data_IF_002844272797
#
_entry.id   IF_002844272797
#
_cell.length_a   1.000
_cell.length_b   1.000
_cell.length_c   1.000
_cell.angle_alpha   90.00
_cell.angle_beta   90.00
_cell.angle_gamma   90.00
#
_symmetry.space_group_name_H-M   'P 1'
#
loop_
_entity.id
_entity.type
_entity.pdbx_description
1 polymer ?
#
# COMPACT_ATOMS: atom_id res chain seq x y z
N UNK A 1 -6.31 -24.98 10.40
CA UNK A 1 -4.90 -25.36 10.20
C UNK A 1 -4.08 -25.03 8.91
N UNK A 2 -3.69 -24.04 8.78
CA UNK A 2 -2.81 -24.22 7.45
C UNK A 2 -1.41 -24.86 7.73
N UNK A 3 -1.11 -25.93 6.75
CA UNK A 3 -0.43 -26.20 6.92
C UNK A 3 0.97 -25.52 6.27
N UNK A 4 1.71 -24.73 7.11
CA UNK A 4 2.82 -24.21 6.90
C UNK A 4 3.83 -25.14 6.11
N UNK A 5 4.15 -25.34 4.90
CA UNK A 5 5.64 -26.07 4.64
C UNK A 5 6.24 -25.09 5.17
N UNK A 6 7.36 -25.22 6.17
CA UNK A 6 8.26 -24.80 7.05
C UNK A 6 9.25 -23.92 5.96
N UNK A 7 9.19 -23.87 5.13
CA UNK A 7 10.14 -23.13 4.03
C UNK A 7 9.26 -21.58 3.38
N UNK A 8 8.36 -20.70 3.89
CA UNK A 8 8.03 -19.80 3.09
C UNK A 8 8.87 -18.59 4.00
N UNK A 9 9.47 -18.20 3.44
CA UNK A 9 10.17 -16.91 3.65
C UNK A 9 9.93 -16.02 4.55
N UNK A 10 10.14 -15.54 5.90
CA UNK A 10 9.59 -14.46 6.62
C UNK A 10 8.65 -12.99 6.14
N UNK A 11 9.06 -12.97 4.91
CA UNK A 11 8.47 -11.95 4.06
C UNK A 11 8.37 -12.03 2.45
N UNK A 12 6.74 -12.44 2.04
CA UNK A 12 6.82 -12.18 0.70
C UNK A 12 6.29 -10.30 0.03
N UNK A 13 7.31 -10.59 -1.09
CA UNK A 13 7.50 -9.16 -1.89
C UNK A 13 6.56 -9.02 -3.15
N UNK A 14 5.25 -8.39 -3.01
CA UNK A 14 4.80 -8.19 -4.27
C UNK A 14 5.03 -6.87 -5.21
N UNK A 15 4.90 -6.36 -6.08
CA UNK A 15 4.62 -5.70 -6.38
C UNK A 15 3.31 -5.02 -7.36
N UNK A 16 2.72 -3.95 -7.86
CA UNK A 16 1.26 -3.70 -8.17
C UNK A 16 1.56 -4.09 -9.77
N UNK A 17 1.30 -5.01 -10.41
CA UNK A 17 1.00 -5.78 -11.67
C UNK A 17 0.42 -5.03 -12.73
N UNK A 18 -0.48 -4.36 -12.28
CA UNK A 18 -1.57 -3.18 -13.48
C UNK A 18 -1.77 -2.22 -12.70
N UNK A 19 -1.90 -0.98 -13.25
CA UNK A 19 -2.71 0.06 -12.94
C UNK A 19 -2.63 1.03 -14.42
N UNK A 20 -3.98 1.17 -14.62
CA UNK A 20 -3.87 1.70 -15.98
C UNK A 20 -3.63 1.00 -17.14
N UNK A 21 -3.67 -0.14 -17.65
CA UNK A 21 -3.32 -0.87 -18.52
C UNK A 21 -4.63 -1.83 -18.91
N UNK A 22 -5.66 -1.51 -18.76
CA UNK A 22 -6.62 -2.23 -18.75
C UNK A 22 -7.06 -2.35 -20.01
N UNK A 23 -7.35 -3.63 -20.70
CA UNK A 23 -7.76 -3.73 -21.60
C UNK A 23 -6.60 -4.04 -22.58
N UNK A 24 -5.49 -3.70 -22.61
CA UNK A 24 -4.12 -3.50 -23.50
C UNK A 24 -3.56 -5.15 -22.89
N UNK A 25 -3.94 -5.97 -23.73
CA UNK A 25 -3.28 -7.30 -23.54
C UNK A 25 -1.70 -7.29 -23.98
N UNK A 26 -1.21 -6.29 -24.85
CA UNK A 26 0.06 -6.20 -25.15
C UNK A 26 1.12 -5.76 -24.05
N UNK A 27 0.61 -5.14 -23.33
CA UNK A 27 0.88 -3.90 -21.88
C UNK A 27 1.46 -5.15 -20.75
N UNK A 28 -0.04 -6.15 -20.99
CA UNK A 28 -0.44 -6.93 -19.91
C UNK A 28 0.80 -8.28 -20.04
N UNK A 29 0.79 -8.38 -21.36
CA UNK A 29 1.97 -9.26 -21.56
C UNK A 29 3.24 -8.64 -21.67
N UNK A 30 4.07 -7.85 -21.51
CA UNK A 30 5.63 -7.13 -21.23
C UNK A 30 5.32 -6.68 -19.75
N UNK A 31 4.41 -6.87 -18.82
CA UNK A 31 4.50 -6.75 -17.58
C UNK A 31 4.69 -7.91 -16.95
N UNK A 32 3.75 -9.23 -17.51
CA UNK A 32 3.67 -10.45 -17.09
C UNK A 32 5.49 -11.20 -17.58
N UNK A 33 6.01 -10.60 -18.23
CA UNK A 33 6.91 -11.03 -18.66
C UNK A 33 8.50 -10.41 -17.80
N UNK A 34 8.12 -9.04 -17.25
CA UNK A 34 8.91 -8.57 -16.22
C UNK A 34 9.17 -8.71 -15.11
N UNK A 35 7.63 -9.37 -14.95
CA UNK A 35 7.61 -9.66 -13.48
C UNK A 35 8.22 -11.21 -13.28
N UNK A 36 8.11 -11.96 -14.22
CA UNK A 36 8.72 -13.23 -14.34
C UNK A 36 10.25 -13.01 -14.18
N UNK A 37 10.79 -11.74 -14.87
CA UNK A 37 12.10 -11.90 -14.81
C UNK A 37 12.85 -10.92 -13.14
N UNK A 38 11.71 -10.15 -12.43
CA UNK A 38 12.27 -9.72 -11.52
C UNK A 38 12.28 -11.01 -10.59
N UNK A 39 11.33 -11.89 -10.66
CA UNK A 39 10.86 -12.76 -9.42
C UNK A 39 9.71 -11.76 -8.44
N UNK A 40 9.01 -11.50 -9.01
CA UNK A 40 8.27 -10.73 -7.47
C UNK A 40 7.36 -11.14 -7.91
N UNK A 41 6.20 -11.69 -6.57
CA UNK A 41 4.75 -11.80 -6.60
C UNK A 41 4.09 -10.58 -7.23
N UNK A 42 2.66 -10.62 -7.77
CA UNK A 42 1.92 -9.67 -8.15
C UNK A 42 0.69 -9.33 -7.06
N UNK A 43 0.56 -8.24 -7.02
CA UNK A 43 -0.90 -7.62 -6.29
C UNK A 43 -1.60 -6.95 -7.51
N UNK A 44 -2.78 -7.01 -7.77
CA UNK A 44 -3.43 -6.75 -8.80
C UNK A 44 -5.07 -5.95 -8.62
N UNK A 45 -5.48 -4.92 -9.29
CA UNK A 45 -6.53 -4.33 -9.07
C UNK A 45 -7.63 -4.98 -10.08
N UNK A 46 -8.40 -5.06 -9.10
CA UNK A 46 -9.87 -5.61 -9.99
C UNK A 46 -11.09 -5.69 -9.47
N UNK A 47 -12.25 -4.62 -10.13
CA UNK A 47 -13.44 -4.11 -9.94
C UNK A 47 -14.29 -5.60 -10.11
N UNK A 48 -14.45 -6.32 -10.70
CA UNK A 48 -15.06 -7.65 -10.74
C UNK A 48 -14.38 -8.90 -11.09
N UNK A 49 -15.06 -10.05 -10.60
CA UNK A 49 -13.97 -11.29 -10.64
C UNK A 49 -13.56 -11.78 -12.40
N UNK A 50 -14.60 -11.44 -13.46
CA UNK A 50 -14.02 -11.27 -14.48
C UNK A 50 -13.30 -10.57 -15.13
N UNK A 51 -13.21 -9.49 -14.36
CA UNK A 51 -11.70 -8.82 -14.47
C UNK A 51 -10.72 -9.27 -14.46
N UNK A 52 -10.75 -9.80 -12.87
CA UNK A 52 -9.64 -10.65 -12.30
C UNK A 52 -9.27 -12.05 -13.03
N UNK A 53 -10.33 -12.57 -13.59
CA UNK A 53 -9.95 -13.71 -14.31
C UNK A 53 -9.16 -13.70 -15.74
N UNK A 54 -9.34 -12.28 -16.23
CA UNK A 54 -8.83 -11.79 -17.54
C UNK A 54 -7.48 -11.59 -17.30
N UNK A 55 -7.51 -11.07 -15.91
CA UNK A 55 -5.76 -10.84 -15.78
C UNK A 55 -4.84 -11.47 -15.33
N UNK A 56 -5.29 -12.41 -14.43
CA UNK A 56 -4.81 -13.67 -13.93
C UNK A 56 -3.93 -14.06 -14.97
N UNK A 57 -4.72 -14.57 -16.01
CA UNK A 57 -4.16 -14.76 -17.53
C UNK A 57 -2.86 -14.39 -17.68
N UNK A 58 -2.05 -13.17 -17.47
CA UNK A 58 -1.11 -12.41 -17.61
C UNK A 58 0.10 -12.58 -16.39
N UNK A 59 -0.38 -13.03 -15.28
CA UNK A 59 0.45 -12.65 -14.10
C UNK A 59 0.88 -14.09 -13.96
N UNK A 60 2.51 -14.33 -14.19
CA UNK A 60 3.40 -15.21 -14.30
C UNK A 60 2.82 -16.12 -12.97
N UNK A 61 3.28 -17.33 -13.17
CA UNK A 61 3.52 -18.15 -11.78
C UNK A 61 4.26 -17.69 -10.75
N UNK A 62 4.28 -17.65 -9.78
CA UNK A 62 5.18 -17.28 -8.50
C UNK A 62 4.82 -18.32 -7.63
N UNK A 63 5.68 -18.40 -6.40
CA UNK A 63 5.51 -19.16 -5.04
C UNK A 63 4.41 -19.01 -4.08
N UNK A 64 4.24 -17.45 -4.36
CA UNK A 64 3.34 -16.61 -3.58
C UNK A 64 2.00 -16.29 -4.52
N UNK A 65 1.16 -16.81 -4.14
CA UNK A 65 -0.56 -16.43 -4.93
C UNK A 65 -0.74 -14.68 -4.93
N UNK A 66 -1.18 -14.33 -5.98
CA UNK A 66 -1.52 -13.00 -6.13
C UNK A 66 -2.23 -12.18 -4.99
N UNK A 67 -1.81 -10.89 -4.69
CA UNK A 67 -2.71 -10.11 -3.42
C UNK A 67 -4.02 -9.54 -4.50
N UNK A 68 -5.09 -9.14 -4.23
CA UNK A 68 -6.47 -8.37 -5.08
C UNK A 68 -6.41 -7.29 -4.47
N UNK A 69 -6.44 -6.14 -4.94
CA UNK A 69 -6.73 -4.86 -4.60
C UNK A 69 -8.30 -4.67 -5.42
N UNK A 70 -9.10 -4.85 -4.46
CA UNK A 70 -10.42 -4.55 -4.71
C UNK A 70 -11.22 -2.96 -4.77
N UNK A 71 -11.65 -2.72 -5.40
CA UNK A 71 -12.20 -1.25 -5.98
C UNK A 71 -11.99 -0.42 -4.63
N UNK A 72 -12.23 0.99 -4.90
CA UNK A 72 -12.34 1.72 -3.40
C UNK A 72 -13.76 2.23 -3.16
N UNK A 73 -15.04 2.02 -4.44
CA UNK A 73 -16.53 1.79 -4.17
C UNK A 73 -16.93 1.13 -2.80
N UNK A 74 -16.17 -0.36 -3.06
CA UNK A 74 -16.19 -1.73 -1.87
C UNK A 74 -16.18 -1.33 -0.45
N UNK A 75 -17.45 -1.62 0.23
CA UNK A 75 -17.61 -0.87 1.78
C UNK A 75 -18.42 -1.83 2.17
N UNK A 76 -17.78 -2.52 3.26
CA UNK A 76 -18.07 -4.05 4.19
C UNK A 76 -19.04 -3.75 4.97
N UNK A 77 -19.14 -2.39 4.82
CA UNK A 77 -20.77 -1.96 6.08
C UNK A 77 -21.88 -2.44 5.26
N UNK A 78 -21.67 -2.67 4.04
CA UNK A 78 -22.68 -2.99 3.21
C UNK A 78 -22.73 -4.59 2.77
N UNK A 79 -24.00 -5.33 2.80
CA UNK A 79 -24.31 -6.87 3.18
C UNK A 79 -24.14 -7.21 1.47
N UNK A 80 -24.15 -6.45 0.14
CA UNK A 80 -23.94 -6.00 -1.39
C UNK A 80 -22.57 -6.65 -1.34
N UNK A 81 -21.47 -5.76 -0.42
CA UNK A 81 -20.61 -5.63 -0.92
C UNK A 81 -19.83 -6.21 -0.33
N UNK A 82 -19.99 -7.05 0.57
CA UNK A 82 -19.80 -8.62 1.19
C UNK A 82 -19.69 -9.70 0.42
N UNK A 83 -20.89 -9.69 -0.01
CA UNK A 83 -21.60 -10.72 -0.97
C UNK A 83 -20.31 -10.95 -1.95
N UNK A 84 -19.92 -9.50 -2.52
CA UNK A 84 -18.86 -9.28 -3.51
C UNK A 84 -17.96 -9.83 -3.38
N UNK A 85 -17.15 -9.38 -2.00
CA UNK A 85 -16.19 -10.11 -1.49
C UNK A 85 -15.79 -11.48 -1.48
N UNK A 86 -17.19 -12.11 -0.89
CA UNK A 86 -17.52 -13.63 -1.08
C UNK A 86 -17.41 -14.32 -2.48
N UNK A 87 -18.06 -13.46 -3.36
CA UNK A 87 -17.86 -14.12 -4.52
C UNK A 87 -16.14 -14.43 -5.50
N UNK A 88 -15.67 -13.22 -5.16
CA UNK A 88 -14.15 -13.08 -5.57
C UNK A 88 -13.89 -14.34 -4.57
N UNK A 89 -14.11 -14.46 -3.51
CA UNK A 89 -13.11 -15.60 -2.47
C UNK A 89 -14.19 -16.47 -3.03
N UNK A 90 -14.82 -16.95 -3.32
CA UNK A 90 -15.11 -18.40 -3.47
C UNK A 90 -15.00 -18.94 -5.41
N UNK A 91 -14.98 -17.80 -6.15
CA UNK A 91 -14.47 -18.20 -7.46
C UNK A 91 -12.85 -18.24 -7.48
N UNK A 92 -12.22 -17.67 -6.86
CA UNK A 92 -10.78 -17.69 -6.95
C UNK A 92 -10.24 -18.64 -5.64
N UNK A 93 -10.59 -19.16 -4.77
CA UNK A 93 -10.26 -20.02 -3.96
C UNK A 93 -8.67 -21.02 -4.33
N UNK A 94 -7.74 -21.02 -3.88
CA UNK A 94 -6.30 -21.34 -3.91
C UNK A 94 -5.92 -20.51 -5.12
N UNK A 95 -6.50 -19.66 -5.80
CA UNK A 95 -5.69 -18.58 -6.77
C UNK A 95 -5.10 -17.48 -6.63
N UNK A 96 -5.65 -17.17 -5.31
CA UNK A 96 -5.27 -15.45 -4.79
C UNK A 96 -4.90 -15.84 -3.26
N UNK A 97 -4.17 -15.23 -2.89
CA UNK A 97 -3.88 -15.07 -1.14
C UNK A 97 -4.56 -14.58 -1.07
N UNK A 98 -5.06 -13.01 -0.83
CA UNK A 98 -5.79 -12.10 -0.46
C UNK A 98 -6.91 -10.90 -1.14
N UNK A 99 -7.81 -9.96 -0.12
CA UNK A 99 -8.56 -9.41 -0.88
C UNK A 99 -7.98 -7.74 0.02
N UNK A 100 -7.72 -6.89 -0.67
CA UNK A 100 -7.85 -5.80 0.07
C UNK A 100 -8.93 -4.92 -0.18
N UNK A 101 -9.64 -4.40 0.89
CA UNK A 101 -10.58 -3.32 1.13
C UNK A 101 -10.62 -2.78 2.00
N UNK A 102 -10.56 -0.99 1.40
CA UNK A 102 -10.11 0.39 1.89
C UNK A 102 -10.66 0.00 3.15
N UNK A 103 -10.76 0.82 4.31
CA UNK A 103 -10.98 1.47 5.06
C UNK A 103 -12.47 2.89 4.58
N UNK A 104 -13.17 2.77 5.27
CA UNK A 104 -14.22 4.44 5.31
C UNK A 104 -14.50 5.08 6.26
N UNK A 105 -14.70 6.03 6.56
CA UNK A 105 -14.60 7.54 7.07
C UNK A 105 -16.26 7.02 7.85
N UNK A 106 -17.13 6.40 7.56
CA UNK A 106 -18.23 6.16 8.30
C UNK A 106 -18.35 4.87 8.86
N UNK A 107 -17.22 4.03 8.87
CA UNK A 107 -16.97 2.98 9.36
C UNK A 107 -16.55 3.50 11.09
N UNK A 108 -15.77 4.15 11.14
CA UNK A 108 -16.20 5.07 13.01
C UNK A 108 -17.59 5.15 13.47
N UNK A 109 -18.59 5.83 12.89
CA UNK A 109 -19.84 5.72 13.28
C UNK A 109 -20.28 4.20 13.52
N UNK A 110 -19.98 3.51 13.11
CA UNK A 110 -20.50 2.02 12.86
C UNK A 110 -19.62 0.77 13.46
N UNK A 111 -18.79 1.17 14.35
CA UNK A 111 -17.52 0.21 14.77
C UNK A 111 -18.31 -1.76 15.09
N UNK A 112 -19.46 -1.19 15.62
CA UNK A 112 -20.54 -2.73 16.03
C UNK A 112 -20.83 -3.62 14.71
N UNK A 113 -21.16 -2.93 13.61
CA UNK A 113 -21.77 -3.49 12.42
C UNK A 113 -20.49 -3.61 11.78
N UNK A 114 -19.46 -2.92 11.53
CA UNK A 114 -18.30 -3.61 11.15
C UNK A 114 -17.92 -4.31 11.90
N UNK A 115 -17.57 -4.51 12.88
CA UNK A 115 -16.80 -5.51 13.29
C UNK A 115 -18.07 -7.09 13.29
N UNK A 116 -19.28 -7.20 13.71
CA UNK A 116 -20.08 -8.38 13.09
C UNK A 116 -20.15 -8.82 11.62
N UNK A 117 -20.33 -7.51 10.80
CA UNK A 117 -20.16 -8.15 9.53
C UNK A 117 -18.80 -8.53 8.93
N UNK A 118 -17.82 -8.36 9.40
CA UNK A 118 -16.34 -9.03 9.44
C UNK A 118 -16.44 -10.13 9.85
N UNK A 119 -16.89 -10.50 11.09
CA UNK A 119 -16.82 -11.59 11.67
C UNK A 119 -18.23 -12.84 10.76
N UNK A 120 -18.95 -11.97 10.21
CA UNK A 120 -20.25 -12.96 9.10
C UNK A 120 -19.53 -13.14 8.29
N UNK A 121 -18.42 -12.47 7.63
CA UNK A 121 -17.40 -13.04 6.46
C UNK A 121 -16.57 -13.51 6.30
N UNK A 122 -16.27 -13.18 7.95
CA UNK A 122 -15.23 -14.56 8.18
C UNK A 122 -15.47 -15.71 8.14
N UNK A 123 -16.46 -16.18 9.06
CA UNK A 123 -17.40 -17.27 9.13
C UNK A 123 -17.76 -18.21 7.29
N UNK A 124 -18.30 -17.53 6.77
CA UNK A 124 -17.79 -17.97 5.27
C UNK A 124 -17.01 -18.37 4.51
N UNK A 125 -15.65 -17.23 5.05
CA UNK A 125 -14.64 -17.33 4.00
C UNK A 125 -14.24 -19.11 4.91
N UNK A 126 -14.06 -18.89 6.03
CA UNK A 126 -13.79 -20.43 6.39
C UNK A 126 -13.96 -21.78 6.26
N UNK A 127 -15.28 -21.43 5.51
CA UNK A 127 -16.03 -22.45 5.34
C UNK A 127 -15.38 -23.10 3.45
N UNK A 128 -14.25 -22.72 3.38
CA UNK A 128 -13.78 -22.58 2.37
C UNK A 128 -11.92 -22.96 2.57
N UNK A 129 -11.29 -24.14 2.65
CA UNK A 129 -10.01 -24.77 3.47
C UNK A 129 -9.07 -23.67 2.55
N UNK A 130 -9.11 -23.39 1.11
CA UNK A 130 -8.05 -22.83 -0.05
C UNK A 130 -8.69 -21.18 -0.23
N UNK A 131 -9.56 -20.65 0.87
CA UNK A 131 -10.66 -18.92 0.77
C UNK A 131 -8.98 -18.44 1.21
N UNK A 132 -9.04 -17.51 0.73
CA UNK A 132 -8.14 -16.19 0.84
C UNK A 132 -8.84 -15.66 1.99
N UNK A 133 -7.42 -14.58 2.39
CA UNK A 133 -7.44 -13.46 3.07
C UNK A 133 -8.47 -12.48 2.99
N UNK A 134 -9.05 -11.92 3.89
CA UNK A 134 -9.07 -10.32 3.89
C UNK A 134 -8.73 -9.57 4.38
N UNK A 135 -7.75 -8.72 4.00
CA UNK A 135 -7.46 -7.31 4.25
C UNK A 135 -8.09 -6.07 4.49
N UNK A 136 -8.34 -5.82 5.75
CA UNK A 136 -8.84 -4.24 5.82
C UNK A 136 -7.91 -3.09 5.77
N UNK A 137 -7.96 -2.28 4.88
CA UNK A 137 -7.09 -1.28 4.74
C UNK A 137 -6.94 0.16 5.34
N UNK A 138 -6.04 -0.17 5.91
CA UNK A 138 -5.98 1.69 6.88
C UNK A 138 -4.82 2.61 6.20
N UNK A 139 -6.05 2.74 5.31
CA UNK A 139 -5.41 3.96 4.19
C UNK A 139 -5.96 5.68 4.93
N UNK A 140 -6.24 5.94 5.94
CA UNK A 140 -6.30 6.99 6.32
C UNK A 140 -7.57 7.38 6.45
N UNK A 141 -8.94 6.71 6.42
CA UNK A 141 -9.86 7.00 6.29
C UNK A 141 -10.28 7.26 8.10
N UNK A 142 -9.93 6.72 8.61
CA UNK A 142 -9.71 6.18 10.26
C UNK A 142 -9.01 6.94 11.26
N UNK A 143 -9.21 7.04 12.57
CA UNK A 143 -8.43 7.49 13.30
C UNK A 143 -7.54 5.84 14.14
N UNK A 144 -5.84 6.28 14.25
CA UNK A 144 -5.33 4.93 14.99
C UNK A 144 -5.81 4.42 15.98
N UNK A 145 -6.24 5.35 16.80
CA UNK A 145 -6.74 4.22 18.07
C UNK A 145 -8.00 3.28 17.84
N UNK A 146 -8.81 4.18 16.98
CA UNK A 146 -10.50 3.26 16.48
C UNK A 146 -9.39 2.03 15.86
N UNK A 147 -8.72 2.39 14.82
CA UNK A 147 -8.23 1.10 14.03
C UNK A 147 -7.53 0.07 14.64
N UNK A 148 -7.04 0.19 15.58
CA UNK A 148 -5.80 -0.54 16.38
C UNK A 148 -7.18 -1.57 17.21
N UNK A 149 -8.62 -0.68 17.72
CA UNK A 149 -9.28 -1.29 18.65
C UNK A 149 -10.33 -2.39 17.89
N UNK A 150 -10.44 -1.95 16.78
CA UNK A 150 -11.16 -2.79 15.67
C UNK A 150 -10.65 -3.72 15.59
N UNK A 151 -9.22 -3.79 15.00
CA UNK A 151 -8.07 -5.14 14.57
C UNK A 151 -7.94 -6.05 15.96
N UNK A 152 -8.46 -5.21 17.05
CA UNK A 152 -7.82 -6.37 18.38
C UNK A 152 -9.31 -7.18 18.35
N UNK A 153 -10.79 -6.87 18.61
CA UNK A 153 -11.98 -6.91 18.08
C UNK A 153 -12.27 -8.28 17.02
N UNK A 154 -10.99 -8.32 16.14
CA UNK A 154 -10.86 -9.10 15.03
C UNK A 154 -10.39 -9.90 15.03
N UNK A 155 -9.27 -10.12 16.40
CA UNK A 155 -8.12 -11.17 16.56
C UNK A 155 -8.97 -12.50 16.09
N UNK A 156 -9.45 -13.11 16.60
CA UNK A 156 -9.90 -14.19 16.62
C UNK A 156 -10.14 -14.69 15.05
N UNK A 157 -10.40 -13.91 14.03
CA UNK A 157 -11.51 -13.92 13.00
C UNK A 157 -10.01 -14.62 11.60
N UNK A 158 -10.20 -15.47 11.29
CA UNK A 158 -9.06 -16.62 10.85
C UNK A 158 -8.46 -16.10 9.42
N UNK A 159 -9.95 -15.56 8.85
CA UNK A 159 -9.66 -15.52 7.08
C UNK A 159 -9.90 -13.77 7.30
N UNK A 160 -9.62 -12.69 8.09
CA UNK A 160 -9.74 -11.45 8.16
C UNK A 160 -8.54 -11.03 8.68
N UNK A 161 -7.51 -9.73 8.41
CA UNK A 161 -6.33 -9.27 8.98
C UNK A 161 -6.43 -8.22 8.01
N UNK A 162 -5.45 -7.19 7.95
CA UNK A 162 -5.36 -6.13 8.37
C UNK A 162 -4.08 -5.52 7.04
N UNK A 163 -4.06 -4.86 5.68
CA UNK A 163 -3.72 -3.88 5.44
C UNK A 163 -2.80 -2.51 5.81
N UNK A 164 -1.91 -2.17 5.65
CA UNK A 164 -1.11 -0.97 6.12
C UNK A 164 -0.68 -0.44 5.18
N UNK A 165 -1.21 0.98 4.76
CA UNK A 165 -0.74 1.52 3.87
C UNK A 165 -0.04 2.53 4.41
N UNK A 166 1.23 2.59 3.82
CA UNK A 166 2.48 3.31 4.87
C UNK A 166 2.68 4.97 4.82
N UNK A 167 1.92 4.91 3.20
CA UNK A 167 2.30 6.50 2.60
C UNK A 167 0.96 7.15 3.50
N UNK A 168 -0.16 6.83 2.84
CA UNK A 168 -1.59 7.19 3.10
C UNK A 168 -1.23 7.90 4.52
N UNK A 169 -0.91 6.89 5.57
CA UNK A 169 -0.95 6.55 6.98
C UNK A 169 0.32 7.89 7.20
N UNK A 170 1.30 8.04 6.89
CA UNK A 170 1.94 8.62 6.68
C UNK A 170 2.06 10.29 6.59
N UNK A 171 1.11 10.70 5.74
CA UNK A 171 0.68 12.00 5.15
C UNK A 171 -0.51 12.45 6.03
N UNK A 172 -1.26 11.64 6.58
CA UNK A 172 -2.15 11.77 7.37
C UNK A 172 -1.51 12.59 8.53
N UNK A 173 -0.51 11.45 9.21
CA UNK A 173 0.04 11.73 10.35
C UNK A 173 0.54 13.30 10.61
N UNK A 174 1.47 13.27 9.03
CA UNK A 174 1.82 14.82 8.52
C UNK A 174 0.91 16.10 8.38
N UNK A 175 -0.30 15.75 8.04
CA UNK A 175 -1.46 16.46 7.67
C UNK A 175 -1.97 17.21 9.54
N UNK A 176 -2.06 16.35 9.92
CA UNK A 176 -2.27 16.38 11.61
C UNK A 176 -1.49 17.15 12.27
N UNK A 177 -0.14 16.60 12.39
CA UNK A 177 1.03 17.39 13.19
C UNK A 177 1.37 18.96 13.02
N UNK A 178 1.03 18.81 11.52
CA UNK A 178 1.10 20.53 10.93
C UNK A 178 0.02 21.56 11.36
N UNK A 179 -1.24 20.70 11.16
CA UNK A 179 -2.62 21.52 11.25
C UNK A 179 -3.07 21.85 13.04
N UNK A 180 -2.14 20.54 13.78
CA UNK A 180 -2.40 21.20 15.31
C UNK A 180 -1.38 22.45 15.91
N UNK A 181 -0.17 22.57 14.70
CA UNK A 181 1.14 24.26 15.42
C UNK A 181 -0.22 25.23 14.38
N UNK A 182 -0.33 25.06 13.23
CA UNK A 182 -1.21 25.87 12.44
C UNK A 182 -2.89 25.45 12.07
N UNK A 183 -3.46 25.99 12.96
CA UNK A 183 -5.14 26.27 13.39
C UNK A 183 -5.54 26.90 12.01
N UNK A 184 -6.38 26.13 10.69
CA UNK A 184 -7.09 26.83 9.71
C UNK A 184 -6.42 26.99 9.18
N UNK A 185 -4.96 26.07 8.65
CA UNK A 185 -4.19 26.12 7.16
C UNK A 185 -4.20 24.29 7.07
N UNK A 186 -4.23 23.96 5.71
CA UNK A 186 -4.24 22.86 5.33
C UNK A 186 -2.95 22.80 3.96
N UNK A 187 -2.08 21.97 4.60
CA UNK A 187 -0.80 21.38 4.31
C UNK A 187 -1.10 21.21 2.80
N UNK A 188 -2.35 20.79 2.61
CA UNK A 188 -2.81 20.39 1.06
C UNK A 188 -3.20 21.46 0.08
N UNK A 189 -3.32 22.34 0.92
CA UNK A 189 -3.41 24.04 -0.33
C UNK A 189 -2.06 24.55 -0.53
N UNK A 190 -0.99 23.95 0.75
CA UNK A 190 0.11 25.27 0.45
C UNK A 190 1.04 24.45 -1.24
N UNK A 191 0.59 24.98 -2.21
CA UNK A 191 1.40 24.99 -3.54
C UNK A 191 3.27 25.23 -3.40
N UNK A 192 3.68 24.81 -4.18
CA UNK A 192 5.68 24.87 -4.05
C UNK A 192 5.97 26.40 -4.80
N UNK A 193 5.11 26.83 -4.93
CA UNK A 193 5.42 28.73 -5.06
C UNK A 193 4.65 29.95 -3.84
N UNK A 194 4.04 28.58 -2.80
CA UNK A 194 3.10 29.46 -1.90
C UNK A 194 3.73 30.63 -1.11
N UNK A 195 3.99 32.03 -0.87
CA UNK A 195 5.04 32.52 -0.35
C UNK A 195 4.86 32.42 0.99
N UNK A 196 4.47 31.70 1.57
CA UNK A 196 4.22 31.52 3.43
C UNK A 196 5.15 30.33 3.34
N UNK A 197 5.62 29.65 1.97
CA UNK A 197 6.82 28.82 2.51
C UNK A 197 7.67 28.68 3.46
N UNK A 198 8.58 29.80 2.84
CA UNK A 198 9.79 29.89 3.78
C UNK A 198 9.55 30.32 5.26
N UNK A 199 8.67 30.45 5.55
CA UNK A 199 8.38 30.57 7.41
C UNK A 199 7.80 29.55 7.94
N UNK A 200 7.18 28.58 7.18
CA UNK A 200 6.67 27.61 7.63
C UNK A 200 7.45 26.00 7.12
N UNK A 201 8.39 26.01 7.10
CA UNK A 201 9.57 25.15 5.88
C UNK A 201 9.78 24.04 7.61
N UNK A 202 10.29 24.80 8.40
CA UNK A 202 10.97 24.07 9.70
C UNK A 202 9.38 23.12 10.73
N UNK A 203 8.16 23.67 10.27
CA UNK A 203 7.25 22.74 11.06
C UNK A 203 7.40 22.14 10.14
N UNK A 204 7.22 22.23 8.84
CA UNK A 204 6.85 21.37 8.00
C UNK A 204 7.70 19.80 8.03
N UNK A 205 8.78 20.58 8.38
CA UNK A 205 10.17 19.35 7.95
C UNK A 205 9.72 18.26 9.30
N UNK A 206 9.17 19.22 10.83
CA UNK A 206 9.27 18.70 11.70
C UNK A 206 7.43 17.73 11.47
N UNK A 207 7.13 18.01 10.84
CA UNK A 207 5.63 17.30 10.74
C UNK A 207 6.43 16.10 9.86
N UNK A 208 6.52 15.79 8.90
CA UNK A 208 7.30 15.01 7.89
C UNK A 208 7.97 13.95 8.96
N UNK A 209 8.77 14.39 10.13
CA UNK A 209 9.41 13.65 10.52
C UNK A 209 9.11 12.87 11.56
N UNK A 210 7.33 13.04 11.60
CA UNK A 210 6.79 12.56 12.61
C UNK A 210 5.97 11.09 12.41
N UNK A 211 6.21 10.84 10.68
CA UNK A 211 5.13 10.17 10.04
C UNK A 211 6.30 8.39 10.45
N UNK A 212 7.22 8.45 9.65
CA UNK A 212 8.04 7.08 10.18
C UNK A 212 7.74 6.25 11.62
N UNK A 213 8.22 7.38 12.80
CA UNK A 213 7.66 6.82 14.21
C UNK A 213 6.22 6.38 14.05
N UNK A 214 5.43 7.20 13.76
CA UNK A 214 3.93 6.88 13.77
C UNK A 214 3.20 5.57 12.94
N UNK A 215 4.22 5.21 11.52
CA UNK A 215 4.03 4.16 10.90
C UNK A 215 4.69 2.84 11.64
N UNK A 216 6.04 3.19 12.21
CA UNK A 216 6.26 2.11 13.01
C UNK A 216 5.69 1.63 14.67
N UNK A 217 4.81 2.25 15.35
CA UNK A 217 4.08 2.03 16.05
C UNK A 217 2.96 1.62 15.87
N UNK A 218 2.29 2.32 14.77
CA UNK A 218 0.69 0.81 13.91
C UNK A 218 1.52 -0.19 13.95
N UNK A 219 2.62 -0.19 13.04
CA UNK A 219 3.11 -1.72 12.62
C UNK A 219 3.30 -2.83 14.05
N UNK A 220 3.75 -2.20 15.17
CA UNK A 220 3.75 -2.79 16.13
C UNK A 220 2.62 -3.27 16.74
N UNK A 221 1.80 -2.43 16.46
CA UNK A 221 0.54 -2.10 17.55
C UNK A 221 -0.20 -3.72 16.66
N UNK A 222 -0.44 -3.13 15.36
CA UNK A 222 -0.77 -4.82 14.69
C UNK A 222 0.06 -6.16 14.91
N UNK A 223 1.11 -5.75 14.61
CA UNK A 223 1.90 -7.11 14.44
C UNK A 223 1.89 -8.28 16.12
N UNK A 224 1.19 -7.36 17.18
CA UNK A 224 1.10 -8.09 18.19
C UNK A 224 -0.29 -8.95 18.12
N UNK A 225 -0.90 -9.11 17.18
CA UNK A 225 -2.12 -9.57 17.23
C UNK A 225 -1.75 -10.95 16.92
N UNK A 226 -0.85 -11.60 16.27
CA UNK A 226 -0.10 -12.48 16.01
C UNK A 226 -0.88 -12.97 14.77
N UNK A 227 -1.17 -12.15 13.66
CA UNK A 227 -2.09 -12.56 12.50
C UNK A 227 -1.20 -12.02 11.76
N UNK A 228 -1.58 -12.21 10.27
CA UNK A 228 -0.54 -12.16 9.03
C UNK A 228 -0.81 -10.67 8.87
N UNK A 229 0.00 -9.79 8.42
CA UNK A 229 -0.24 -8.27 8.17
C UNK A 229 0.59 -7.76 6.74
N UNK A 230 -0.68 -7.26 6.07
CA UNK A 230 -0.17 -7.04 4.15
C UNK A 230 -0.04 -5.45 4.65
N UNK A 231 1.03 -5.14 3.90
CA UNK A 231 1.87 -3.44 3.51
C UNK A 231 1.27 -3.22 2.13
N UNK A 232 1.21 -2.10 2.01
CA UNK A 232 1.20 -1.63 0.99
C UNK A 232 2.55 -0.23 1.17
N UNK A 233 3.19 -0.26 0.31
CA UNK A 233 4.73 0.09 0.38
C UNK A 233 4.97 1.40 -0.85
N UNK A 234 4.67 2.81 -0.23
CA UNK A 234 5.42 3.84 -1.18
C UNK A 234 5.52 4.73 -0.07
N UNK A 235 6.23 6.20 -0.86
CA UNK A 235 6.82 7.19 -0.24
C UNK A 235 5.83 8.21 -0.96
N UNK A 236 6.14 9.31 -0.44
CA UNK A 236 5.82 10.72 -0.55
C UNK A 236 6.28 11.81 -0.11
N UNK A 237 5.19 13.16 -0.18
CA UNK A 237 5.61 14.38 0.18
C UNK A 237 4.54 15.06 0.33
N UNK A 238 4.20 16.04 1.57
CA UNK A 238 2.57 16.61 1.18
C UNK A 238 2.50 17.96 0.39
N UNK A 239 4.18 18.38 0.13
CA UNK A 239 3.91 19.26 -0.76
C UNK A 239 4.26 19.49 -2.31
N UNK A 240 4.10 18.23 -2.09
CA UNK A 240 3.79 17.77 -4.02
C UNK A 240 2.67 17.20 -4.72
N UNK A 241 2.24 18.72 -5.27
CA UNK A 241 1.04 18.71 -6.12
C UNK A 241 0.57 17.83 -6.97
N UNK A 242 -1.08 17.12 -6.51
CA UNK A 242 -1.36 16.11 -7.42
C UNK A 242 -0.65 15.01 -7.68
N UNK A 243 0.34 14.67 -6.75
CA UNK A 243 0.96 13.32 -6.36
C UNK A 243 1.88 13.63 -5.29
N UNK A 244 0.96 13.39 -4.10
CA UNK A 244 1.30 13.41 -2.48
C UNK A 244 2.06 11.86 -2.15
N UNK A 245 1.57 10.80 -2.70
CA UNK A 245 1.69 9.32 -2.29
C UNK A 245 2.25 8.49 -3.86
N UNK A 246 2.38 7.13 -3.23
CA UNK A 246 2.34 6.12 -4.65
C UNK A 246 4.17 7.00 -5.30
N UNK A 247 4.71 7.34 -4.27
CA UNK A 247 6.32 7.32 -4.86
C UNK A 247 6.86 6.75 -4.60
N UNK A 248 8.25 6.21 -5.42
CA UNK A 248 9.28 4.98 -5.02
C UNK A 248 10.10 5.59 -3.74
N UNK A 249 10.61 4.55 -3.01
CA UNK A 249 11.58 5.10 -2.19
C UNK A 249 13.00 5.64 -2.46
N UNK A 250 13.06 5.40 -3.35
CA UNK A 250 14.43 5.79 -4.32
C UNK A 250 14.40 6.84 -5.13
N UNK A 251 13.13 7.57 -5.06
CA UNK A 251 12.67 9.06 -5.91
C UNK A 251 13.05 9.58 -5.30
N UNK A 252 13.88 10.66 -5.94
CA UNK A 252 14.23 12.20 -5.09
C UNK A 252 13.42 13.43 -6.24
N UNK A 253 12.57 13.62 -5.52
CA UNK A 253 11.70 15.34 -5.97
C UNK A 253 12.30 16.35 -5.54
N UNK A 254 12.61 17.76 -6.11
CA UNK A 254 13.07 18.75 -5.73
C UNK A 254 11.50 19.52 -5.04
N UNK A 255 12.20 19.55 -3.80
CA UNK A 255 11.16 20.54 -2.83
C UNK A 255 11.56 21.89 -3.17
N UNK A 256 10.61 22.75 -3.49
CA UNK A 256 10.87 24.28 -3.91
C UNK A 256 11.26 24.84 -2.79
N UNK A 257 11.85 25.01 -1.88
CA UNK A 257 11.97 24.94 -0.68
C UNK A 257 13.27 24.95 -0.04
N UNK A 258 13.96 25.88 0.85
CA UNK A 258 15.08 25.49 1.02
C UNK A 258 15.21 25.55 2.59
N UNK A 259 15.70 24.74 3.53
CA UNK A 259 15.69 24.96 5.02
C UNK A 259 17.06 24.85 5.30
N UNK A 260 17.48 25.96 5.64
CA UNK A 260 19.00 26.30 6.63
C UNK A 260 19.64 25.82 5.66
N UNK A 261 19.71 26.63 4.38
CA UNK A 261 20.27 26.68 3.38
C UNK A 261 20.16 25.61 2.19
N UNK A 262 19.47 24.04 3.15
CA UNK A 262 19.47 23.55 1.78
C UNK A 262 18.24 22.67 1.41
N UNK A 263 17.77 22.81 -0.16
CA UNK A 263 17.21 22.03 -0.47
C UNK A 263 16.64 20.75 -0.23
N UNK A 264 15.59 20.63 0.44
CA UNK A 264 15.23 19.54 0.53
C UNK A 264 14.97 18.01 -0.26
N UNK A 265 15.71 17.10 -0.24
CA UNK A 265 15.50 16.19 -1.55
C UNK A 265 14.84 15.21 -1.37
N UNK A 266 14.56 14.93 0.28
CA UNK A 266 14.02 13.85 0.75
C UNK A 266 12.50 13.59 1.00
N UNK A 267 11.70 12.52 0.68
CA UNK A 267 10.61 11.68 0.82
C UNK A 267 10.11 11.79 2.60
N UNK A 268 9.13 11.58 2.68
CA UNK A 268 8.72 10.77 4.11
C UNK A 268 9.72 9.90 4.67
N UNK A 269 10.09 9.18 3.97
CA UNK A 269 10.90 7.50 4.76
C UNK A 269 12.42 7.41 3.72
N UNK A 270 12.40 7.36 2.53
CA UNK A 270 13.30 7.38 1.89
C UNK A 270 13.66 5.74 2.38
N UNK A 271 14.95 5.29 1.22
CA UNK A 271 15.33 3.93 1.23
C UNK A 271 15.61 3.44 3.11
N UNK A 272 16.40 4.65 3.73
CA UNK A 272 16.14 3.94 5.25
C UNK A 272 14.93 3.70 6.16
N UNK A 273 13.90 4.33 5.71
CA UNK A 273 12.51 4.47 6.53
C UNK A 273 12.05 3.35 5.96
N UNK A 274 12.28 2.74 4.36
CA UNK A 274 11.79 1.79 4.12
C UNK A 274 11.95 0.55 4.89
N UNK A 275 13.25 0.31 5.13
CA UNK A 275 14.49 -0.62 5.57
C UNK A 275 13.69 -0.39 7.28
N UNK A 276 13.49 0.31 7.61
CA UNK A 276 12.82 -0.24 9.45
C UNK A 276 11.73 -0.05 9.33
N UNK A 277 10.54 0.13 8.39
CA UNK A 277 9.41 -0.67 8.25
C UNK A 277 9.07 -2.31 7.83
N UNK A 278 10.17 -2.40 6.98
CA UNK A 278 10.36 -3.82 6.87
C UNK A 278 10.99 -4.71 7.84
N UNK A 279 11.97 -3.67 8.26
CA UNK A 279 12.49 -4.49 9.67
C UNK A 279 11.59 -4.60 10.74
N UNK A 280 11.09 -3.66 11.49
CA UNK A 280 9.56 -3.68 12.30
C UNK A 280 8.33 -4.40 12.03
N UNK A 281 7.99 -4.67 10.91
CA UNK A 281 7.46 -5.59 10.24
C UNK A 281 7.68 -6.95 10.83
N UNK A 282 8.62 -7.47 10.03
CA UNK A 282 9.29 -8.82 10.14
C UNK A 282 9.54 -9.26 11.89
N UNK A 283 9.78 -8.59 12.49
CA UNK A 283 10.13 -7.87 14.28
C UNK A 283 8.70 -8.25 15.02
N UNK A 284 7.80 -7.72 14.16
CA UNK A 284 6.54 -7.77 14.99
C UNK A 284 5.49 -8.63 15.07
N UNK A 285 5.44 -9.61 13.52
CA UNK A 285 4.54 -10.25 13.24
C UNK A 285 5.52 -11.81 12.81
N UNK A 286 5.85 -12.49 14.00
CA UNK A 286 6.54 -13.67 13.47
C UNK A 286 6.10 -14.47 13.75
N UNK A 287 4.77 -14.79 14.24
CA UNK A 287 3.78 -16.02 14.34
C UNK A 287 3.31 -15.75 13.00
N UNK A 288 2.16 -14.67 12.92
CA UNK A 288 1.46 -14.69 11.72
C UNK A 288 1.77 -14.31 9.89
N UNK A 289 3.58 -13.74 10.03
CA UNK A 289 3.67 -13.71 9.11
C UNK A 289 3.83 -11.91 8.60
N UNK A 290 4.31 -11.43 7.41
CA UNK A 290 4.31 -10.30 7.09
C UNK A 290 4.33 -10.06 5.52
N UNK A 291 3.32 -9.83 4.63
CA UNK A 291 3.45 -9.65 3.08
C UNK A 291 3.49 -7.89 2.53
N UNK A 292 4.54 -7.57 1.81
CA UNK A 292 4.85 -6.73 1.35
C UNK A 292 3.96 -6.33 -0.39
N UNK A 293 3.85 -5.16 -0.53
CA UNK A 293 3.45 -5.16 -2.25
C UNK A 293 3.96 -3.61 -2.21
N UNK A 294 5.24 -3.54 -3.38
CA UNK A 294 5.26 -2.27 -3.88
C UNK A 294 4.21 -1.07 -4.48
N UNK A 295 3.40 -0.47 -4.09
CA UNK A 295 2.43 0.16 -4.40
C UNK A 295 2.67 1.55 -5.26
N UNK A 296 3.93 1.63 -5.93
CA UNK A 296 4.35 2.60 -6.52
C UNK A 296 3.51 2.86 -7.84
N UNK A 297 2.47 3.66 -8.26
CA UNK A 297 1.92 3.91 -9.35
C UNK A 297 2.34 4.67 -10.39
N UNK A 298 2.43 4.30 -11.63
CA UNK A 298 3.01 5.48 -13.14
C UNK A 298 2.58 6.94 -12.25
N UNK A 299 3.72 7.58 -12.76
CA UNK A 299 3.80 8.73 -12.21
C UNK A 299 3.03 9.80 -13.47
N UNK A 300 1.73 10.24 -13.16
CA UNK A 300 0.93 11.33 -14.51
C UNK A 300 1.21 12.47 -14.26
N UNK A 301 1.73 12.89 -15.57
CA UNK A 301 2.12 13.90 -15.85
C UNK A 301 1.99 15.53 -15.21
N UNK A 302 1.68 15.07 -13.05
CA UNK A 302 0.54 16.64 -13.00
C UNK A 302 1.98 16.82 -12.15
N UNK A 303 3.19 16.50 -11.77
CA UNK A 303 4.19 17.11 -11.43
C UNK A 303 4.08 18.89 -12.43
N UNK A 304 4.07 19.68 -11.53
CA UNK A 304 4.25 20.91 -12.19
C UNK A 304 5.76 21.69 -12.10
N UNK A 305 6.45 20.42 -12.43
CA UNK A 305 8.34 20.79 -12.99
C UNK A 305 7.99 21.80 -14.32
N UNK A 306 7.74 23.11 -13.94
CA UNK A 306 7.73 23.32 -15.57
C UNK A 306 9.25 23.09 -16.67
N UNK A 307 10.15 22.51 -16.12
CA UNK A 307 11.24 23.16 -16.26
C UNK A 307 11.71 21.47 -16.94
N UNK A 308 10.84 20.21 -15.96
CA UNK A 308 10.79 18.51 -16.17
C UNK A 308 9.52 18.08 -16.58
N UNK A 309 8.40 19.34 -17.07
CA UNK A 309 7.34 18.55 -17.80
C UNK A 309 7.41 17.74 -18.80
N UNK A 310 8.59 18.34 -19.60
CA UNK A 310 8.77 17.52 -20.93
C UNK A 310 9.28 15.74 -20.91
N UNK A 311 9.97 15.52 -19.80
CA UNK A 311 10.62 14.39 -19.22
C UNK A 311 9.72 13.29 -18.91
N UNK A 312 8.22 14.10 -18.18
CA UNK A 312 7.31 13.33 -18.10
C UNK A 312 5.77 13.34 -18.93
N UNK A 313 6.05 14.19 -20.02
CA UNK A 313 4.96 14.18 -20.80
C UNK A 313 4.52 12.87 -21.61
N UNK A 314 5.86 11.66 -21.81
CA UNK A 314 5.07 10.56 -21.95
C UNK A 314 5.03 9.87 -21.54
N UNK A 315 5.03 9.92 -19.94
CA UNK A 315 4.21 8.98 -18.71
C UNK A 315 2.45 9.88 -18.51
N UNK A 316 2.39 10.66 -19.32
CA UNK A 316 0.51 10.83 -19.53
C UNK A 316 -0.09 9.44 -20.59
N UNK A 317 0.63 8.78 -21.58
CA UNK A 317 0.39 8.00 -22.37
C UNK A 317 0.54 6.58 -21.56
N UNK A 318 -0.77 6.18 -20.89
CA UNK A 318 -0.37 4.86 -20.73
C UNK A 318 -0.65 3.37 -21.42
N UNK A 319 -0.25 4.03 -22.43
CA UNK A 319 -0.24 2.77 -23.53
C UNK A 319 0.97 3.07 -24.04
N UNK A 320 1.45 3.31 -23.45
CA UNK A 320 3.00 3.45 -23.84
C UNK A 320 4.45 2.66 -23.61
N UNK A 321 4.89 1.55 -24.25
CA UNK A 321 5.75 0.58 -24.02
C UNK A 321 6.89 1.42 -23.06
N UNK A 322 7.47 2.09 -23.61
CA UNK A 322 8.67 2.77 -22.85
C UNK A 322 8.08 2.83 -21.19
N UNK A 323 7.02 3.84 -20.82
CA UNK A 323 6.42 4.63 -19.69
C UNK A 323 6.58 3.32 -19.35
N UNK A 324 5.61 1.70 -19.39
CA UNK A 324 5.75 0.69 -18.73
C UNK A 324 6.94 0.35 -18.42
N UNK A 325 7.94 0.46 -19.15
CA UNK A 325 8.78 -0.52 -19.10
C UNK A 325 9.47 0.72 -17.73
N UNK A 326 10.13 1.87 -18.10
CA UNK A 326 10.52 2.70 -16.78
C UNK A 326 9.76 2.38 -15.48
N UNK A 327 8.23 2.51 -15.55
CA UNK A 327 7.22 1.97 -14.29
C UNK A 327 8.03 1.00 -13.44
N UNK A 328 8.27 -0.66 -14.46
CA UNK A 328 8.14 -1.79 -14.43
C UNK A 328 9.89 -1.98 -13.49
N UNK A 329 10.53 -0.80 -14.24
CA UNK A 329 11.86 -0.50 -13.35
C UNK A 329 12.05 -0.34 -12.34
N UNK A 330 10.50 0.74 -11.98
CA UNK A 330 11.29 1.65 -10.55
C UNK A 330 10.42 0.30 -9.35
N UNK A 331 9.20 -0.63 -9.95
CA UNK A 331 8.63 -1.02 -9.28
C UNK A 331 9.77 -2.46 -8.78
N UNK A 332 10.75 -2.70 -9.92
CA UNK A 332 11.66 -3.90 -9.82
C UNK A 332 12.28 -2.94 -8.19
N UNK A 333 13.45 -2.10 -8.56
CA UNK A 333 13.98 -1.84 -7.83
C UNK A 333 14.12 -1.31 -6.60
N UNK A 334 12.25 -0.71 -6.15
CA UNK A 334 11.91 -0.78 -4.49
C UNK A 334 11.33 -2.49 -4.31
N UNK A 335 11.39 -3.38 -5.56
CA UNK A 335 11.10 -4.97 -4.60
C UNK A 335 12.61 -5.16 -3.99
N UNK A 336 13.42 -5.34 -5.01
CA UNK A 336 15.12 -5.47 -4.52
C UNK A 336 15.41 -4.68 -3.58
N UNK A 337 14.98 -3.40 -3.18
CA UNK A 337 15.34 -2.88 -1.96
C UNK A 337 14.64 -3.00 -0.99
N UNK A 338 13.04 -3.77 -0.83
CA UNK A 338 12.27 -4.47 0.26
C UNK A 338 13.02 -5.42 0.54
N UNK A 339 13.26 -6.37 -0.49
CA UNK A 339 14.03 -7.73 -0.27
C UNK A 339 15.13 -7.89 0.59
N UNK A 340 15.90 -6.90 0.21
CA UNK A 340 17.27 -6.66 0.51
C UNK A 340 17.13 -6.25 2.31
N UNK A 341 15.82 -5.38 2.64
CA UNK A 341 15.87 -5.28 4.06
C UNK A 341 15.12 -6.24 4.86
N UNK A 342 14.82 -7.56 4.35
CA UNK A 342 14.26 -8.63 4.93
C UNK A 342 15.45 -9.67 5.61
N UNK A 343 15.44 -9.66 6.86
CA UNK A 343 16.99 -10.25 7.50
C UNK A 343 16.45 -11.60 6.86
N UNK A 344 18.04 -11.95 6.44
CA UNK A 344 17.64 -13.49 6.14
C UNK A 344 17.70 -14.78 7.23
N UNK A 345 16.85 -15.75 7.29
CA UNK A 345 16.39 -17.12 7.77
C UNK A 345 17.36 -17.50 8.78
N UNK A 346 17.94 -17.30 9.83
CA UNK A 346 18.91 -18.14 10.67
C UNK A 346 18.74 -19.43 9.74
N UNK A 347 20.16 -19.99 9.38
CA UNK A 347 20.56 -21.04 9.07
C UNK A 347 19.96 -21.61 10.40
N UNK A 348 19.11 -23.02 10.51
CA UNK A 348 18.57 -23.63 10.87
C UNK A 348 19.40 -25.71 11.57
#
# INVERSE_FOLDING_TARGET
MYGRDADEAPGCVHALFQQRVDGDEALLRLAGLRFAQIGAGAEVYADTPDQLEHVLRFVPSHPSLPVVHLNRGVNVLHGRDRALVQEFADRFAGRIAGLVVHDKREMGAQTDRLVAGMHELNARLCQRPAGPMVFLEYAAGLDRGWFVEVAEQLRDAERVSFCIDVGHIGLRQVSARFADRHPGLDLKELGPADHRLPDLVADIQDAVAAALPHVLDVTRSLGRLGKHVHFHLHDGHPLVPGLRDHFGFLTRLPIPFSYQGRRSLSMMYGPGGLASIVSTAIDACPSGGASFTIEVHQVEGRLPLSDAAWLFAHWQDTANAERMNYWLSVLSENAMLTANSIPPMPLR
#
